data_IF_640742326177
#
_entry.id   IF_640742326177
#
_cell.length_a   1.000
_cell.length_b   1.000
_cell.length_c   1.000
_cell.angle_alpha   90.00
_cell.angle_beta   90.00
_cell.angle_gamma   90.00
#
_symmetry.space_group_name_H-M   'P 1'
#
loop_
_entity.id
_entity.type
_entity.pdbx_description
1 polymer ?
#
# COMPACT_ATOMS: atom_id res chain seq x y z
N UNK A 1 -12.47 1.51 6.06
CA UNK A 1 -12.40 2.18 5.34
C UNK A 1 -12.55 1.42 3.50
N UNK A 2 -12.33 0.19 3.61
CA UNK A 2 -12.58 -0.34 2.19
C UNK A 2 -13.89 0.17 1.26
N UNK A 3 -15.05 -0.40 2.10
CA UNK A 3 -16.08 -0.51 1.48
C UNK A 3 -16.31 1.12 1.16
N UNK A 4 -15.67 2.18 1.28
CA UNK A 4 -15.98 3.39 1.19
C UNK A 4 -14.99 3.52 -0.05
N UNK A 5 -14.31 3.26 0.10
CA UNK A 5 -13.07 3.03 -1.45
C UNK A 5 -13.54 2.52 -2.52
N UNK A 6 -14.35 1.07 -2.18
CA UNK A 6 -15.24 0.88 -3.33
C UNK A 6 -16.18 1.46 -4.03
N UNK A 7 -16.97 2.54 -3.28
CA UNK A 7 -18.26 3.19 -3.38
C UNK A 7 -17.57 4.20 -3.98
N UNK A 8 -16.40 4.59 -4.49
CA UNK A 8 -16.36 5.90 -5.27
C UNK A 8 -15.86 5.52 -6.78
N UNK A 9 -16.15 6.22 -7.53
CA UNK A 9 -15.92 6.25 -8.89
C UNK A 9 -14.10 4.71 -8.98
N UNK A 10 -14.52 4.23 -10.06
CA UNK A 10 -14.03 2.98 -10.21
C UNK A 10 -13.42 2.19 -9.62
N UNK A 11 -13.87 2.50 -8.01
CA UNK A 11 -13.11 1.71 -6.52
C UNK A 11 -13.72 0.28 -6.74
N UNK A 12 -14.57 -0.32 -7.45
CA UNK A 12 -14.80 -1.44 -7.66
C UNK A 12 -14.56 -2.03 -9.00
N UNK A 13 -13.20 -1.56 -9.54
CA UNK A 13 -12.81 -1.95 -11.32
C UNK A 13 -12.32 -3.47 -10.82
N UNK A 14 -12.84 -4.43 -12.27
CA UNK A 14 -12.21 -5.89 -11.92
C UNK A 14 -10.66 -5.77 -11.81
N UNK A 15 -9.81 -4.73 -12.12
CA UNK A 15 -8.41 -5.17 -11.94
C UNK A 15 -7.61 -4.89 -10.59
N UNK A 16 -8.53 -4.20 -9.80
CA UNK A 16 -8.21 -4.03 -8.53
C UNK A 16 -8.69 -4.87 -7.25
N UNK A 17 -7.86 -5.39 -6.17
CA UNK A 17 -7.62 -6.39 -5.43
C UNK A 17 -7.68 -5.76 -4.12
N UNK A 18 -9.07 -5.21 -3.76
CA UNK A 18 -8.87 -5.02 -1.92
C UNK A 18 -9.23 -5.91 -1.06
N UNK A 19 -7.96 -5.81 -0.36
CA UNK A 19 -6.82 -6.51 0.63
C UNK A 19 -7.01 -5.89 2.32
N UNK A 20 -7.69 -6.89 2.78
CA UNK A 20 -8.26 -6.48 4.76
C UNK A 20 -6.66 -7.12 5.55
N UNK A 21 -6.01 -6.60 6.15
CA UNK A 21 -5.16 -7.28 6.87
C UNK A 21 -3.54 -6.08 7.05
N UNK A 22 -3.06 -6.61 8.21
CA UNK A 22 -1.87 -6.00 8.15
C UNK A 22 -0.92 -5.94 7.75
N UNK A 23 -0.39 -5.00 6.90
CA UNK A 23 0.81 -5.13 5.74
C UNK A 23 1.77 -5.75 5.97
N UNK A 24 2.24 -6.00 6.87
CA UNK A 24 2.80 -6.50 8.03
C UNK A 24 3.19 -8.34 8.00
N UNK A 25 1.67 -8.66 7.44
CA UNK A 25 1.25 -9.80 7.90
C UNK A 25 0.74 -10.32 6.49
N UNK A 26 -0.15 -9.75 6.18
CA UNK A 26 -1.18 -9.75 4.76
C UNK A 26 -0.49 -9.93 3.42
N UNK A 27 -0.69 -11.63 2.90
CA UNK A 27 -0.72 -11.86 1.58
C UNK A 27 -0.55 -10.71 0.41
N UNK A 28 0.40 -10.38 -0.03
CA UNK A 28 0.42 -9.58 -1.17
C UNK A 28 0.54 -10.20 -2.70
N UNK A 29 0.28 -9.83 -3.78
CA UNK A 29 0.33 -10.60 -4.89
C UNK A 29 1.39 -9.53 -5.92
N UNK A 30 2.96 -9.77 -5.54
CA UNK A 30 4.04 -9.14 -6.12
C UNK A 30 4.15 -9.27 -8.19
N UNK A 31 4.70 -9.00 -8.80
CA UNK A 31 5.63 -7.89 -8.21
C UNK A 31 4.82 -6.49 -8.51
N UNK A 32 4.91 -5.73 -7.63
CA UNK A 32 4.36 -4.00 -7.93
C UNK A 32 5.55 -2.98 -8.61
N UNK A 33 5.25 -2.38 -9.71
CA UNK A 33 5.98 -1.36 -9.95
C UNK A 33 6.27 0.11 -9.00
N UNK A 34 4.80 0.05 -8.13
CA UNK A 34 4.96 1.30 -7.17
C UNK A 34 3.97 1.26 -5.97
N UNK A 35 4.69 1.49 -4.59
CA UNK A 35 3.49 1.88 -3.40
C UNK A 35 3.19 2.77 -3.69
N UNK A 36 2.39 2.93 -2.58
CA UNK A 36 2.20 4.38 -2.33
C UNK A 36 1.46 4.38 -0.88
N UNK A 37 1.98 5.25 -0.07
CA UNK A 37 1.85 5.31 1.46
C UNK A 37 0.70 6.69 1.41
N UNK A 38 -0.02 7.52 1.56
CA UNK A 38 -0.90 8.55 1.77
C UNK A 38 -1.01 8.54 3.21
N UNK A 39 -0.21 9.60 4.02
CA UNK A 39 -0.23 9.77 5.49
C UNK A 39 -0.28 8.31 6.46
N UNK A 40 0.22 7.50 6.10
CA UNK A 40 0.23 6.00 6.34
C UNK A 40 1.21 5.26 7.14
N UNK A 41 2.77 5.53 6.25
CA UNK A 41 3.92 5.00 6.38
C UNK A 41 4.19 5.06 8.07
N UNK A 42 3.93 6.15 8.75
CA UNK A 42 3.96 6.21 10.48
C UNK A 42 3.61 5.33 11.11
N UNK A 43 2.10 4.65 10.47
CA UNK A 43 1.60 3.90 11.79
C UNK A 43 2.41 2.41 11.52
N UNK A 44 3.33 1.89 10.26
CA UNK A 44 3.38 0.68 9.99
C UNK A 44 5.29 0.25 10.96
N UNK A 45 5.23 -0.95 11.15
CA UNK A 45 6.91 -1.37 11.91
C UNK A 45 8.00 -1.27 10.96
N UNK A 46 8.13 -0.37 10.50
CA UNK A 46 9.51 -0.26 8.98
C UNK A 46 10.71 -0.93 8.91
N UNK A 47 11.00 -1.62 10.39
CA UNK A 47 11.83 -2.81 10.18
C UNK A 47 11.44 -3.91 9.34
N UNK A 48 9.93 -4.30 9.60
CA UNK A 48 8.99 -5.46 8.66
C UNK A 48 9.08 -4.93 7.60
N UNK A 49 7.88 -3.62 7.16
CA UNK A 49 7.39 -3.22 6.00
C UNK A 49 8.67 -3.29 5.10
N UNK A 50 10.01 -2.06 5.39
CA UNK A 50 10.59 -2.20 4.21
C UNK A 50 11.40 -3.33 3.50
N UNK A 51 11.83 -4.37 4.60
CA UNK A 51 12.33 -5.38 3.86
C UNK A 51 10.97 -6.15 2.57
N UNK A 52 10.13 -6.13 3.23
CA UNK A 52 8.95 -6.66 2.27
C UNK A 52 8.54 -5.95 1.00
N UNK A 53 8.98 -4.50 0.94
CA UNK A 53 8.47 -3.72 0.47
C UNK A 53 9.79 -3.86 -0.77
N UNK A 54 11.08 -4.25 -0.42
CA UNK A 54 12.07 -4.78 -1.25
C UNK A 54 11.71 -6.11 -2.11
N UNK A 55 11.30 -6.79 -1.57
CA UNK A 55 10.98 -8.27 -2.27
C UNK A 55 9.82 -7.97 -2.98
N UNK A 56 8.87 -7.33 -3.00
CA UNK A 56 7.61 -7.09 -4.12
C UNK A 56 7.86 -6.29 -5.22
N UNK A 57 8.88 -5.49 -5.03
CA UNK A 57 8.98 -4.32 -5.77
C UNK A 57 9.61 -4.48 -7.05
N UNK A 58 9.65 -4.42 -7.88
CA UNK A 58 10.86 -4.69 -9.22
C UNK A 58 11.45 -4.18 -8.77
N UNK A 59 13.05 -4.33 -9.62
CA UNK A 59 14.10 -3.34 -9.36
C UNK A 59 14.56 -1.90 -9.90
N UNK A 60 13.26 -1.48 -10.67
CA UNK A 60 13.01 -0.09 -10.54
C UNK A 60 11.58 0.27 -10.02
N UNK A 61 11.23 -0.29 -9.35
CA UNK A 61 9.86 0.10 -8.31
C UNK A 61 10.56 1.01 -7.69
N UNK A 62 9.59 2.11 -7.41
CA UNK A 62 9.35 3.30 -6.31
C UNK A 62 8.10 3.15 -5.24
N UNK A 63 8.82 3.57 -4.00
CA UNK A 63 8.03 4.36 -2.65
C UNK A 63 7.36 5.66 -2.94
N UNK A 64 6.41 5.63 -3.16
CA UNK A 64 6.03 6.90 -2.76
C UNK A 64 4.66 7.39 -1.46
N UNK A 65 5.36 8.44 -0.70
CA UNK A 65 5.07 8.86 0.83
C UNK A 65 4.50 10.15 -0.01
N UNK A 66 3.44 10.42 0.88
CA UNK A 66 2.66 11.71 1.47
C UNK A 66 2.66 11.52 2.68
N UNK A 67 2.99 12.93 3.10
CA UNK A 67 3.24 12.61 4.97
C UNK A 67 2.13 14.31 5.43
N UNK A 68 1.57 14.10 6.19
CA UNK A 68 0.60 15.49 6.38
C UNK A 68 1.70 15.73 7.64
N UNK A 69 2.18 17.59 7.62
CA UNK A 69 2.07 17.99 8.97
C UNK A 69 0.54 18.78 9.38
N UNK A 70 0.63 18.65 10.53
CA UNK A 70 -0.18 19.44 11.29
C UNK A 70 0.25 21.06 12.12
N UNK A 71 -0.01 21.73 11.61
CA UNK A 71 0.43 22.81 12.27
C UNK A 71 -0.30 23.76 13.14
#
# INVERSE_FOLDING_TARGET
MIHAGQSLVNGDHPNLQWIHGRVEEVSLQPTYSMITAGASIHWMEWNLVFPRFKEVLTADGYIATLTATVH
#
